data_IF_166447360345
#
_entry.id   IF_166447360345
#
_cell.length_a   1.000
_cell.length_b   1.000
_cell.length_c   1.000
_cell.angle_alpha   90.00
_cell.angle_beta   90.00
_cell.angle_gamma   90.00
#
_symmetry.space_group_name_H-M   'P 1'
#
loop_
_entity.id
_entity.type
_entity.pdbx_description
1 polymer ?
#
# COMPACT_ATOMS: atom_id res chain seq x y z
N UNK A 1 -41.24 45.52 13.95
CA UNK A 1 -40.16 44.65 12.79
C UNK A 1 -39.19 43.50 14.18
N UNK A 2 -40.34 42.09 14.32
CA UNK A 2 -39.84 41.32 14.94
C UNK A 2 -39.26 40.16 14.70
N UNK A 3 -38.13 40.12 14.65
CA UNK A 3 -37.44 38.69 14.42
C UNK A 3 -37.66 37.47 14.83
N UNK A 4 -38.36 36.46 13.86
CA UNK A 4 -38.62 35.02 14.09
C UNK A 4 -37.59 34.16 14.54
N UNK A 5 -37.11 33.22 15.39
CA UNK A 5 -36.52 32.47 15.86
C UNK A 5 -36.32 31.42 14.66
N UNK A 6 -35.17 31.26 14.23
CA UNK A 6 -34.65 30.10 13.10
C UNK A 6 -34.97 28.83 13.93
N UNK A 7 -35.43 27.47 12.76
CA UNK A 7 -35.77 26.80 13.51
C UNK A 7 -34.42 25.84 13.86
N UNK A 8 -34.43 25.04 15.13
CA UNK A 8 -33.29 24.38 15.37
C UNK A 8 -33.18 23.00 14.89
N UNK A 9 -31.82 22.90 14.14
CA UNK A 9 -32.02 22.02 14.07
C UNK A 9 -31.43 20.65 15.06
N UNK A 10 -32.61 19.50 15.34
CA UNK A 10 -32.50 18.56 16.39
C UNK A 10 -30.98 17.98 16.31
N UNK A 11 -29.84 18.27 16.59
CA UNK A 11 -29.04 17.37 16.81
C UNK A 11 -29.59 15.89 17.46
N UNK A 12 -29.03 14.94 16.25
CA UNK A 12 -29.43 13.41 16.76
C UNK A 12 -28.23 13.40 17.87
N UNK A 13 -28.62 13.53 18.92
CA UNK A 13 -27.39 12.95 20.46
C UNK A 13 -27.94 11.34 20.52
N UNK A 14 -26.79 10.88 20.38
CA UNK A 14 -26.91 8.99 20.57
C UNK A 14 -27.25 9.11 22.00
N UNK A 15 -28.04 9.47 22.67
CA UNK A 15 -28.35 8.76 24.20
C UNK A 15 -28.47 7.34 23.93
N UNK A 16 -27.72 6.48 24.85
CA UNK A 16 -27.69 4.79 25.19
C UNK A 16 -29.30 4.84 25.55
N UNK A 17 -29.68 4.13 25.01
CA UNK A 17 -30.82 3.49 25.48
C UNK A 17 -30.99 2.71 26.91
N UNK A 18 -31.93 3.37 27.26
CA UNK A 18 -32.12 2.93 28.99
C UNK A 18 -32.86 1.46 28.62
N UNK A 19 -32.65 0.46 29.36
CA UNK A 19 -33.13 -0.72 29.52
C UNK A 19 -34.84 -0.71 30.17
N UNK A 20 -34.62 0.35 31.11
CA UNK A 20 -36.28 0.73 31.56
C UNK A 20 -37.02 2.14 31.06
N UNK A 21 -36.98 2.54 29.72
CA UNK A 21 -37.46 2.66 28.97
C UNK A 21 -38.76 2.34 27.95
N UNK A 22 -39.62 2.43 28.75
CA UNK A 22 -40.44 1.67 27.72
C UNK A 22 -41.03 2.36 25.95
N UNK A 23 -40.78 1.35 24.78
CA UNK A 23 -40.31 1.85 23.47
C UNK A 23 -42.24 1.91 22.89
N UNK A 24 -42.56 3.00 22.48
CA UNK A 24 -44.15 3.03 21.62
C UNK A 24 -44.19 2.36 20.77
N UNK A 25 -44.91 1.18 20.48
CA UNK A 25 -45.31 0.59 19.27
C UNK A 25 -46.27 1.51 18.58
N UNK A 26 -45.47 1.44 17.92
CA UNK A 26 -46.43 2.15 16.25
C UNK A 26 -47.22 1.62 15.25
N UNK A 27 -48.02 0.96 14.66
CA UNK A 27 -48.65 0.43 13.83
C UNK A 27 -48.52 1.29 12.39
N UNK A 28 -48.29 0.54 11.12
CA UNK A 28 -47.81 1.42 10.12
C UNK A 28 -48.60 2.05 9.41
N UNK A 29 -49.88 2.10 9.94
CA UNK A 29 -51.37 3.21 9.72
C UNK A 29 -50.84 4.67 10.38
N UNK A 30 -49.76 4.32 11.63
CA UNK A 30 -49.86 5.85 12.31
C UNK A 30 -48.45 6.27 11.96
N UNK A 31 -47.66 6.17 10.80
CA UNK A 31 -46.65 6.70 10.48
C UNK A 31 -47.57 7.85 8.91
N UNK A 32 -46.89 8.45 8.89
CA UNK A 32 -47.30 9.63 8.19
C UNK A 32 -46.60 9.37 6.81
N UNK A 33 -47.25 9.53 5.94
CA UNK A 33 -46.67 8.32 4.32
C UNK A 33 -45.71 9.75 4.05
N UNK A 34 -43.99 9.70 4.21
CA UNK A 34 -43.39 10.52 4.27
C UNK A 34 -42.94 10.55 2.18
N UNK A 35 -43.28 11.98 2.10
CA UNK A 35 -42.59 11.75 0.79
C UNK A 35 -41.18 11.78 0.32
N UNK A 36 -40.40 10.96 -0.32
CA UNK A 36 -38.86 11.03 -0.26
C UNK A 36 -38.05 11.98 -0.85
N UNK A 37 -39.01 12.96 -1.16
CA UNK A 37 -38.25 14.38 -2.23
C UNK A 37 -37.63 15.06 -1.38
N UNK A 38 -37.64 15.65 -0.61
CA UNK A 38 -36.98 16.34 0.03
C UNK A 38 -35.80 16.49 1.41
N UNK A 39 -35.99 15.12 2.20
CA UNK A 39 -34.81 14.98 2.98
C UNK A 39 -33.45 13.86 2.72
N UNK A 40 -32.37 14.62 2.70
CA UNK A 40 -31.62 13.69 2.55
C UNK A 40 -31.36 12.69 3.07
N UNK A 41 -31.86 11.13 3.45
CA UNK A 41 -31.92 10.00 3.89
C UNK A 41 -31.00 9.73 4.62
N UNK A 42 -30.45 9.73 6.06
CA UNK A 42 -29.56 9.26 7.06
C UNK A 42 -28.86 7.82 6.18
N UNK A 43 -27.68 8.04 5.61
CA UNK A 43 -26.76 6.93 5.51
C UNK A 43 -27.64 5.46 5.98
N UNK A 44 -27.62 4.68 6.30
CA UNK A 44 -29.06 3.78 7.25
C UNK A 44 -27.43 2.71 7.14
N UNK A 45 -27.03 2.43 8.30
CA UNK A 45 -25.89 1.31 8.35
C UNK A 45 -25.93 0.29 8.10
N UNK A 46 -25.88 -0.07 6.83
CA UNK A 46 -26.23 -1.70 6.27
C UNK A 46 -25.98 -3.10 7.50
N UNK A 47 -24.78 -2.69 8.43
CA UNK A 47 -24.20 -3.99 8.73
C UNK A 47 -23.32 -4.50 8.30
N UNK A 48 -22.80 -3.83 7.00
CA UNK A 48 -21.89 -4.55 6.01
C UNK A 48 -20.55 -3.72 6.36
N UNK A 49 -19.37 -3.92 6.12
CA UNK A 49 -17.82 -3.13 6.28
C UNK A 49 -17.73 -1.78 5.54
N UNK A 50 -17.31 -0.90 6.02
CA UNK A 50 -17.13 0.31 5.35
C UNK A 50 -16.61 0.30 3.57
N UNK A 51 -15.81 -0.31 4.04
CA UNK A 51 -14.81 -0.65 2.58
C UNK A 51 -15.62 -1.71 0.95
N UNK A 52 -16.42 -2.55 1.86
CA UNK A 52 -17.75 -3.31 1.07
C UNK A 52 -18.68 -2.29 0.75
N UNK A 53 -19.16 -1.28 1.58
CA UNK A 53 -19.97 -0.32 1.36
C UNK A 53 -19.45 0.65 0.15
N UNK A 54 -18.32 0.62 -0.11
CA UNK A 54 -17.81 1.92 -1.51
C UNK A 54 -17.60 1.07 -2.81
N UNK A 55 -17.86 -0.46 -2.74
CA UNK A 55 -17.21 -1.07 -3.72
C UNK A 55 -18.51 -1.28 -5.11
N UNK A 56 -17.95 -0.41 -6.03
CA UNK A 56 -18.72 0.23 -6.68
C UNK A 56 -19.14 -1.09 -7.79
N UNK A 57 -18.37 -2.38 -7.96
CA UNK A 57 -18.79 -3.57 -8.97
C UNK A 57 -19.45 -4.26 -8.33
N UNK A 58 -19.62 -4.58 -6.96
CA UNK A 58 -21.33 -5.18 -6.32
C UNK A 58 -22.30 -4.33 -6.44
N UNK A 59 -22.38 -3.59 -6.36
CA UNK A 59 -23.36 -2.40 -6.24
C UNK A 59 -23.90 -1.98 -7.57
N UNK A 60 -23.34 -2.07 -8.65
CA UNK A 60 -23.53 -1.78 -10.32
C UNK A 60 -23.94 -3.52 -10.60
N UNK A 61 -23.93 -4.48 -9.73
CA UNK A 61 -24.22 -5.75 -10.42
C UNK A 61 -25.59 -6.21 -9.91
N UNK A 62 -25.21 -5.75 -8.49
CA UNK A 62 -26.90 -5.72 -8.05
C UNK A 62 -27.75 -4.43 -8.13
N UNK A 63 -27.19 -3.12 -8.86
CA UNK A 63 -28.48 -2.44 -9.06
C UNK A 63 -29.48 -3.00 -10.65
N UNK A 64 -28.19 -3.44 -11.22
CA UNK A 64 -28.60 -3.26 -12.80
C UNK A 64 -29.22 -4.97 -12.90
N UNK A 65 -29.19 -5.76 -11.16
CA UNK A 65 -29.69 -6.99 -11.68
C UNK A 65 -29.47 -7.76 -12.47
N UNK A 66 -27.90 -8.00 -13.48
CA UNK A 66 -27.48 -8.55 -14.22
C UNK A 66 -27.00 -9.77 -13.77
N UNK A 67 -28.14 -11.05 -14.32
CA UNK A 67 -28.04 -12.65 -14.04
C UNK A 67 -26.60 -12.55 -15.16
N UNK A 68 -25.60 -12.73 -14.06
CA UNK A 68 -24.19 -13.54 -15.26
C UNK A 68 -22.69 -12.21 -15.01
N UNK A 69 -23.70 -10.91 -14.43
CA UNK A 69 -22.35 -9.97 -14.39
C UNK A 69 -21.30 -11.15 -13.38
N UNK A 70 -20.11 -10.26 -13.98
CA UNK A 70 -18.84 -11.40 -13.55
C UNK A 70 -17.96 -10.13 -12.99
N UNK A 71 -17.55 -10.30 -11.99
CA UNK A 71 -16.40 -9.51 -10.86
C UNK A 71 -15.09 -9.44 -11.91
N UNK A 72 -14.38 -8.04 -12.08
CA UNK A 72 -13.36 -8.11 -12.92
C UNK A 72 -12.52 -8.79 -12.24
N UNK A 73 -11.69 -10.15 -12.19
CA UNK A 73 -10.32 -10.57 -11.94
C UNK A 73 -9.25 -10.04 -12.79
N UNK A 74 -8.44 -10.11 -12.45
CA UNK A 74 -6.77 -9.62 -13.15
C UNK A 74 -6.30 -10.91 -13.27
N UNK A 75 -6.16 -10.86 -14.73
CA UNK A 75 -4.90 -11.79 -15.44
C UNK A 75 -3.81 -12.56 -14.78
N UNK A 76 -3.34 -13.44 -13.58
CA UNK A 76 -2.07 -13.73 -12.84
C UNK A 76 -1.67 -14.43 -13.73
N UNK A 77 -1.56 -15.10 -14.58
CA UNK A 77 -1.25 -16.72 -15.82
C UNK A 77 0.01 -16.00 -16.03
N UNK A 78 0.88 -15.05 -16.56
CA UNK A 78 2.18 -14.31 -16.91
C UNK A 78 3.34 -15.04 -16.09
N UNK A 79 4.28 -15.84 -16.84
CA UNK A 79 5.22 -16.67 -16.47
C UNK A 79 6.79 -15.55 -16.93
N UNK A 80 7.44 -16.05 -15.81
CA UNK A 80 8.77 -14.99 -16.58
C UNK A 80 9.96 -16.58 -16.78
N UNK A 81 10.52 -16.21 -18.00
CA UNK A 81 11.16 -16.71 -19.30
C UNK A 81 12.54 -17.65 -17.81
N UNK A 82 13.38 -16.31 -17.38
CA UNK A 82 14.83 -16.97 -16.41
C UNK A 82 14.75 -17.08 -14.71
N UNK A 83 13.40 -17.15 -14.84
CA UNK A 83 13.02 -17.65 -13.52
C UNK A 83 13.54 -18.81 -12.74
N UNK A 84 14.18 -19.91 -13.53
CA UNK A 84 14.67 -20.41 -12.79
C UNK A 84 16.23 -20.37 -12.43
N UNK A 85 16.78 -19.27 -13.49
CA UNK A 85 18.36 -18.78 -13.38
C UNK A 85 18.19 -17.92 -11.85
N UNK A 86 16.91 -17.03 -11.55
CA UNK A 86 17.31 -16.01 -10.43
C UNK A 86 16.52 -16.78 -9.48
N UNK A 87 15.54 -17.28 -9.15
CA UNK A 87 15.38 -18.25 -7.77
C UNK A 87 15.60 -19.98 -7.89
N UNK A 88 17.08 -19.78 -6.89
CA UNK A 88 17.31 -21.13 -6.62
C UNK A 88 16.72 -21.53 -5.11
N UNK A 89 16.46 -22.70 -5.65
CA UNK A 89 15.57 -23.49 -4.53
C UNK A 89 16.36 -24.04 -3.27
N UNK A 90 16.91 -23.06 -2.29
CA UNK A 90 17.93 -23.43 -1.51
C UNK A 90 17.02 -23.24 -0.09
N UNK A 91 15.32 -24.03 0.34
CA UNK A 91 14.96 -24.11 1.52
C UNK A 91 14.72 -25.44 1.72
N UNK A 92 15.01 -25.92 3.53
CA UNK A 92 14.92 -27.01 3.92
C UNK A 92 13.64 -27.10 4.98
N UNK A 93 12.58 -27.51 5.22
CA UNK A 93 11.54 -27.97 5.44
C UNK A 93 11.61 -27.91 7.05
N UNK A 94 11.61 -27.34 8.11
CA UNK A 94 11.67 -27.71 9.77
C UNK A 94 10.66 -28.79 9.96
N UNK A 95 11.01 -29.11 10.93
CA UNK A 95 9.93 -30.14 11.27
C UNK A 95 8.73 -29.39 12.58
N UNK A 96 8.95 -28.08 12.64
CA UNK A 96 8.50 -27.46 13.61
C UNK A 96 7.75 -25.90 12.83
N UNK A 97 7.01 -25.37 13.51
CA UNK A 97 6.87 -24.03 12.65
C UNK A 97 8.18 -22.81 12.48
N UNK A 98 7.87 -21.57 11.46
CA UNK A 98 8.91 -21.04 11.20
C UNK A 98 8.87 -19.78 12.69
N UNK A 99 9.67 -19.19 13.29
CA UNK A 99 10.12 -18.20 14.36
C UNK A 99 11.27 -17.29 13.56
N UNK A 100 10.51 -16.20 13.19
CA UNK A 100 11.10 -15.39 12.47
C UNK A 100 11.25 -13.98 12.63
N UNK A 101 12.32 -13.05 13.19
CA UNK A 101 12.06 -11.99 13.71
C UNK A 101 12.75 -10.78 13.14
N UNK A 102 14.03 -11.17 12.11
CA UNK A 102 15.05 -10.54 11.51
C UNK A 102 14.37 -9.60 10.37
N UNK A 103 14.53 -8.61 10.12
CA UNK A 103 14.49 -7.49 9.10
C UNK A 103 14.59 -7.97 7.66
N UNK A 104 14.63 -7.05 7.17
CA UNK A 104 14.74 -7.59 5.15
C UNK A 104 16.17 -7.17 4.90
N UNK A 105 16.74 -6.11 6.03
CA UNK A 105 18.17 -5.23 5.36
C UNK A 105 18.84 -6.35 6.24
N UNK A 106 18.93 -7.22 7.14
CA UNK A 106 19.22 -8.00 7.66
C UNK A 106 19.48 -9.38 6.90
N UNK A 107 18.79 -9.45 6.15
CA UNK A 107 19.02 -10.81 4.85
C UNK A 107 19.52 -10.39 3.68
N UNK A 108 19.24 -9.14 3.12
CA UNK A 108 19.54 -8.69 2.51
C UNK A 108 21.58 -8.17 1.85
N UNK A 109 21.85 -8.19 2.87
CA UNK A 109 23.43 -7.94 2.54
C UNK A 109 23.68 -6.48 2.51
N UNK A 110 24.77 -6.53 1.26
CA UNK A 110 24.80 -5.02 0.85
C UNK A 110 23.90 -4.48 0.11
N UNK A 111 23.89 -2.96 0.98
CA UNK A 111 21.86 -2.30 0.13
C UNK A 111 22.54 -1.92 -1.28
N UNK A 112 23.39 -1.80 -1.51
CA UNK A 112 24.26 -1.14 -3.35
C UNK A 112 23.77 -2.22 -4.47
N UNK A 113 23.04 -2.31 -5.18
CA UNK A 113 23.44 -3.64 -6.43
C UNK A 113 23.63 -2.71 -7.34
N UNK A 114 24.52 -3.63 -8.32
CA UNK A 114 24.77 -2.98 -9.62
C UNK A 114 23.70 -3.13 -10.58
N UNK A 115 23.90 -1.77 -11.69
CA UNK A 115 23.21 -2.36 -12.72
C UNK A 115 23.61 -2.40 -14.13
N UNK A 116 23.37 -1.89 -15.10
CA UNK A 116 23.82 -1.94 -16.69
C UNK A 116 24.88 -1.33 -16.76
N UNK A 117 24.91 -0.54 -16.02
CA UNK A 117 26.13 0.76 -16.32
C UNK A 117 27.35 0.07 -15.73
N UNK A 118 26.55 0.39 -14.32
CA UNK A 118 28.19 -0.37 -13.81
C UNK A 118 28.42 -1.53 -13.50
N UNK A 119 27.90 -2.53 -14.47
CA UNK A 119 28.33 -3.78 -15.23
C UNK A 119 29.37 -3.84 -16.50
N UNK A 120 28.74 -2.83 -17.20
CA UNK A 120 29.64 -2.35 -18.19
C UNK A 120 31.14 -1.53 -18.20
N UNK A 121 30.80 -1.08 -16.94
CA UNK A 121 32.17 0.00 -15.79
C UNK A 121 33.08 -1.28 -15.46
N UNK A 122 32.73 -2.28 -14.87
CA UNK A 122 33.17 -3.17 -13.82
C UNK A 122 34.03 -3.99 -15.13
N UNK A 123 33.18 -4.30 -15.93
CA UNK A 123 33.78 -4.86 -17.08
C UNK A 123 34.90 -4.17 -18.10
N UNK A 124 34.90 -2.54 -18.03
CA UNK A 124 35.73 -2.12 -18.62
C UNK A 124 37.16 -2.05 -17.99
N UNK A 125 36.89 -1.89 -16.38
CA UNK A 125 37.78 -1.46 -15.62
C UNK A 125 38.71 -2.97 -15.29
N UNK A 126 37.95 -3.93 -15.49
CA UNK A 126 39.13 -4.96 -15.69
C UNK A 126 39.63 -5.38 -16.35
N UNK A 127 39.08 -5.08 -17.88
CA UNK A 127 40.03 -5.59 -19.23
C UNK A 127 41.02 -4.90 -19.28
N UNK A 128 40.53 -3.32 -19.02
CA UNK A 128 42.11 -2.34 -19.47
C UNK A 128 43.38 -2.90 -18.10
N UNK A 129 43.21 -3.16 -16.87
CA UNK A 129 44.21 -3.02 -16.13
C UNK A 129 45.04 -4.64 -16.41
N UNK A 130 45.01 -5.67 -17.25
CA UNK A 130 45.57 -6.64 -17.00
C UNK A 130 46.11 -7.62 -16.39
N UNK A 131 45.60 -7.89 -15.31
CA UNK A 131 45.00 -7.57 -13.98
C UNK A 131 45.08 -9.38 -14.03
N UNK A 132 45.34 -9.68 -13.01
CA UNK A 132 45.46 -11.85 -12.41
C UNK A 132 44.39 -11.61 -12.50
N UNK A 133 43.71 -12.74 -12.89
CA UNK A 133 42.10 -13.21 -11.67
C UNK A 133 41.94 -12.96 -10.79
N UNK A 134 42.94 -13.15 -9.17
CA UNK A 134 42.70 -12.68 -8.19
C UNK A 134 42.83 -11.43 -7.85
N UNK A 135 43.04 -10.76 -8.74
CA UNK A 135 43.56 -9.06 -8.75
C UNK A 135 42.20 -8.35 -9.55
N UNK A 136 41.27 -8.61 -9.90
CA UNK A 136 40.32 -8.61 -10.45
C UNK A 136 39.12 -8.09 -9.53
N UNK A 137 38.89 -6.50 -9.62
CA UNK A 137 37.58 -6.54 -9.06
C UNK A 137 36.29 -7.44 -9.38
N UNK A 138 35.85 -8.20 -8.00
CA UNK A 138 34.32 -8.50 -8.38
C UNK A 138 33.24 -7.73 -7.77
N UNK A 139 32.43 -8.49 -8.18
CA UNK A 139 30.72 -7.75 -8.54
C UNK A 139 30.53 -7.17 -6.63
N UNK A 140 30.90 -8.56 -5.96
CA UNK A 140 30.16 -7.85 -4.73
C UNK A 140 31.46 -6.89 -3.93
N UNK A 141 32.55 -6.86 -4.43
CA UNK A 141 33.63 -6.22 -3.37
C UNK A 141 33.33 -4.63 -4.16
N UNK A 142 32.89 -4.70 -5.55
CA UNK A 142 32.64 -3.45 -5.94
C UNK A 142 31.32 -2.51 -4.79
N UNK A 143 30.38 -3.27 -5.18
CA UNK A 143 29.21 -3.07 -4.20
C UNK A 143 28.99 -2.63 -2.60
N UNK A 144 30.26 -3.33 -2.62
CA UNK A 144 30.63 -2.75 -0.94
C UNK A 144 31.66 -1.56 -0.85
N UNK A 145 31.73 -1.39 -1.91
CA UNK A 145 32.82 0.00 -2.10
C UNK A 145 31.63 1.26 -2.06
N UNK A 146 31.01 1.09 -3.27
CA UNK A 146 30.60 1.66 -3.41
C UNK A 146 28.96 2.29 -2.49
N UNK A 147 28.59 1.25 -1.45
CA UNK A 147 27.98 1.65 -0.54
C UNK A 147 28.99 2.28 0.75
N UNK A 148 30.09 2.14 0.81
CA UNK A 148 30.72 2.94 1.83
C UNK A 148 30.64 4.12 1.19
N UNK A 149 30.78 4.66 -0.24
CA UNK A 149 30.67 5.73 -0.39
C UNK A 149 29.35 6.63 -0.21
N UNK A 150 28.55 5.65 -0.67
CA UNK A 150 27.05 6.57 -0.16
C UNK A 150 26.70 6.50 1.28
N UNK A 151 27.53 5.73 2.43
CA UNK A 151 27.42 6.05 3.95
C UNK A 151 27.95 7.18 4.13
N UNK A 152 29.51 7.08 3.22
CA UNK A 152 30.18 8.38 3.75
C UNK A 152 29.29 9.76 3.20
N UNK A 153 28.97 9.92 2.38
CA UNK A 153 28.39 10.78 1.74
C UNK A 153 27.01 11.00 2.34
N UNK A 154 26.41 10.17 2.81
CA UNK A 154 25.07 10.56 3.38
C UNK A 154 25.76 11.19 5.37
N UNK A 155 26.88 10.63 5.90
CA UNK A 155 26.87 11.21 7.15
C UNK A 155 28.06 12.68 7.24
N UNK A 156 28.56 12.66 6.02
CA UNK A 156 29.42 13.95 5.63
C UNK A 156 28.64 14.99 5.09
N UNK A 157 28.17 14.54 4.16
CA UNK A 157 27.06 15.91 3.43
C UNK A 157 25.72 15.22 2.98
N UNK A 158 25.21 15.61 4.26
CA UNK A 158 23.65 14.97 4.09
C UNK A 158 22.79 16.17 3.24
N UNK A 159 23.42 17.53 3.36
CA UNK A 159 22.81 18.20 2.40
C UNK A 159 23.26 18.34 0.96
N UNK A 160 24.04 17.60 0.70
CA UNK A 160 24.70 17.28 -0.41
C UNK A 160 23.90 18.39 -1.80
N UNK A 161 22.60 17.95 -1.79
CA UNK A 161 21.63 18.43 -2.33
C UNK A 161 21.48 19.72 -2.49
N UNK A 162 21.60 20.45 -1.47
CA UNK A 162 21.73 21.79 -1.72
C UNK A 162 22.70 22.49 -1.81
N UNK A 163 24.10 22.12 -2.22
CA UNK A 163 25.83 22.83 -2.29
C UNK A 163 25.30 22.59 -4.60
N UNK A 164 24.90 21.36 -4.56
CA UNK A 164 25.00 21.13 -5.97
C UNK A 164 24.46 22.13 -6.72
N UNK A 165 23.12 22.55 -6.10
CA UNK A 165 22.02 23.87 -6.41
C UNK A 165 22.90 24.88 -6.49
N UNK A 166 23.30 25.50 -5.52
CA UNK A 166 24.15 26.43 -5.64
C UNK A 166 25.46 26.87 -6.54
N UNK A 167 25.66 26.06 -6.86
CA UNK A 167 27.15 26.15 -8.00
C UNK A 167 26.86 26.12 -9.43
N UNK A 168 25.32 25.80 -9.62
CA UNK A 168 25.62 25.51 -10.96
C UNK A 168 24.37 26.99 -11.91
N UNK A 169 24.09 27.74 -10.20
CA UNK A 169 23.67 29.20 -10.96
C UNK A 169 25.11 30.01 -10.43
#
# INVERSE_FOLDING_TARGET
>A
MTRQPSPQASRFRNRKLSPRQTLPIIKAADVPDFDLSSRAIPEMETGVEKEEESETHLKDIIDKKIDGAMIPVPDASRTIANYDELYRRKFSEPSGLIRFSTTVEDCTGCPYTMDEEDDQWLIKHNSHAQRKPEEKLTEDQFEQVMWQFEKATNEKLPFLNVSIVSAAN
#
